data_IF_570800718794
#
_entry.id   IF_570800718794
#
_cell.length_a   1.000
_cell.length_b   1.000
_cell.length_c   1.000
_cell.angle_alpha   90.00
_cell.angle_beta   90.00
_cell.angle_gamma   90.00
#
_symmetry.space_group_name_H-M   'P 1'
#
loop_
_entity.id
_entity.type
_entity.pdbx_description
1 polymer ?
#
# COMPACT_ATOMS: atom_id res chain seq x y z
N UNK A 1 -21.02 8.78 -5.55
CA UNK A 1 -20.38 7.16 -4.33
C UNK A 1 -19.86 6.27 -4.87
N UNK A 2 -20.18 5.96 -6.31
CA UNK A 2 -20.09 4.89 -7.15
C UNK A 2 -18.96 4.53 -7.68
N UNK A 3 -18.29 4.94 -7.97
CA UNK A 3 -16.88 5.44 -8.48
C UNK A 3 -15.54 4.62 -8.52
N UNK A 4 -15.80 3.90 -6.98
CA UNK A 4 -14.91 2.95 -6.41
C UNK A 4 -15.09 1.61 -6.02
N UNK A 5 -16.47 1.29 -5.77
CA UNK A 5 -16.37 0.02 -5.57
C UNK A 5 -16.29 -0.99 -6.31
N UNK A 6 -16.24 -0.66 -7.31
CA UNK A 6 -15.68 -1.89 -8.28
C UNK A 6 -14.01 -2.18 -8.47
N UNK A 7 -13.37 -1.31 -7.85
CA UNK A 7 -12.00 -1.36 -7.59
C UNK A 7 -11.98 -2.08 -6.29
N UNK A 8 -12.79 -1.86 -5.58
CA UNK A 8 -12.47 -2.20 -3.76
C UNK A 8 -12.62 -4.21 -4.03
N UNK A 9 -13.84 -3.92 -4.85
CA UNK A 9 -14.33 -5.49 -5.30
C UNK A 9 -13.17 -6.40 -5.88
N UNK A 10 -12.09 -5.84 -6.39
CA UNK A 10 -10.82 -6.75 -6.70
C UNK A 10 -9.92 -6.79 -5.69
N UNK A 11 -9.99 -6.14 -4.62
CA UNK A 11 -8.96 -5.73 -3.53
C UNK A 11 -8.92 -7.57 -3.00
N UNK A 12 -8.58 -8.40 -2.43
CA UNK A 12 -7.95 -9.94 -2.22
C UNK A 12 -8.80 -9.74 -0.78
N UNK A 13 -8.01 -8.53 0.13
CA UNK A 13 -8.48 -8.40 1.40
C UNK A 13 -9.86 -8.11 1.96
N UNK A 14 -10.67 -7.34 0.49
CA UNK A 14 -12.01 -7.14 0.87
C UNK A 14 -13.10 -7.98 0.17
N UNK A 15 -12.85 -9.35 -0.56
CA UNK A 15 -13.06 -10.41 -0.86
C UNK A 15 -13.73 -10.93 0.23
N UNK A 16 -15.49 -11.02 -0.60
CA UNK A 16 -16.80 -12.02 0.56
C UNK A 16 -17.26 -10.95 1.41
N UNK A 17 -17.04 -9.57 0.92
CA UNK A 17 -17.70 -8.20 1.55
C UNK A 17 -19.00 -8.14 0.76
N UNK A 18 -20.40 -7.77 1.32
CA UNK A 18 -21.49 -6.94 0.58
C UNK A 18 -21.11 -5.77 -0.01
N UNK A 19 -21.92 -5.35 -1.04
CA UNK A 19 -22.36 -4.17 -1.67
C UNK A 19 -22.40 -3.26 -0.33
N UNK A 20 -23.29 -3.40 0.73
CA UNK A 20 -23.51 -2.22 1.70
C UNK A 20 -22.45 -2.40 2.31
N UNK A 21 -21.48 -3.29 2.78
CA UNK A 21 -20.21 -3.47 3.69
C UNK A 21 -18.86 -2.61 2.78
N UNK A 22 -19.09 -3.07 1.63
CA UNK A 22 -18.22 -1.95 0.90
C UNK A 22 -18.42 -0.48 0.81
N UNK A 23 -19.75 -0.06 0.75
CA UNK A 23 -20.07 0.99 0.61
C UNK A 23 -19.57 1.89 2.22
N UNK A 24 -19.67 1.06 3.45
CA UNK A 24 -19.68 1.53 4.30
C UNK A 24 -18.33 1.56 4.81
N UNK A 25 -17.04 0.89 3.98
CA UNK A 25 -15.80 1.58 4.30
C UNK A 25 -15.28 1.98 3.03
N UNK A 26 -16.00 2.48 1.84
CA UNK A 26 -15.73 3.88 1.34
C UNK A 26 -16.26 5.21 2.07
N UNK A 27 -16.97 5.26 2.87
CA UNK A 27 -17.46 6.00 3.69
C UNK A 27 -16.75 6.14 4.60
N UNK A 28 -16.22 5.28 5.29
CA UNK A 28 -15.30 5.42 6.49
C UNK A 28 -13.74 5.68 6.24
N UNK A 29 -13.30 5.86 4.42
CA UNK A 29 -12.09 6.25 3.81
C UNK A 29 -11.86 7.65 3.52
N UNK A 30 -10.69 7.77 3.13
CA UNK A 30 -10.45 9.17 2.47
C UNK A 30 -9.59 8.98 1.39
N UNK A 31 -9.70 9.69 0.26
CA UNK A 31 -8.82 10.02 -0.48
C UNK A 31 -7.40 10.56 -0.77
N UNK A 32 -6.16 10.17 -0.74
CA UNK A 32 -5.60 10.31 -0.64
C UNK A 32 -4.54 10.43 -2.01
N UNK A 33 -3.54 11.32 -2.46
CA UNK A 33 -2.81 11.20 -3.81
C UNK A 33 -1.54 11.42 -3.57
N UNK A 34 -0.92 11.36 -4.03
CA UNK A 34 0.35 11.27 -3.75
C UNK A 34 1.19 11.34 -5.38
N UNK A 35 2.48 12.17 -5.39
CA UNK A 35 3.05 12.52 -6.73
C UNK A 35 4.19 11.30 -7.41
N UNK A 36 4.35 11.23 -8.30
CA UNK A 36 5.41 10.46 -8.64
C UNK A 36 6.86 10.49 -7.69
N UNK A 37 7.55 9.90 -7.49
CA UNK A 37 8.42 9.60 -6.22
C UNK A 37 8.17 10.24 -4.70
N UNK A 38 6.87 10.55 -4.48
CA UNK A 38 6.51 10.65 -3.30
C UNK A 38 6.45 9.23 -2.49
N UNK A 39 6.69 9.30 -1.20
CA UNK A 39 7.02 8.23 -0.11
C UNK A 39 5.33 8.48 0.30
N UNK A 40 4.88 7.08 0.58
CA UNK A 40 4.11 7.09 1.34
C UNK A 40 3.83 6.91 2.56
N UNK A 41 5.16 5.76 2.97
CA UNK A 41 5.26 5.46 4.11
C UNK A 41 6.79 4.85 3.90
N UNK A 42 7.80 4.92 5.15
CA UNK A 42 9.52 4.70 5.36
C UNK A 42 8.72 2.91 6.16
N UNK A 43 9.82 2.08 5.69
CA UNK A 43 9.82 0.89 6.35
C UNK A 43 10.46 1.37 7.73
N UNK A 44 10.19 0.53 8.83
CA UNK A 44 10.17 0.80 10.36
C UNK A 44 9.66 1.94 10.78
N UNK A 45 8.75 2.51 10.09
CA UNK A 45 7.60 3.57 10.70
C UNK A 45 6.65 2.92 11.63
N UNK A 46 6.13 3.71 12.07
CA UNK A 46 4.55 3.34 13.13
C UNK A 46 3.79 3.47 11.96
N UNK A 47 2.71 2.83 11.69
CA UNK A 47 1.13 3.50 11.21
C UNK A 47 0.48 2.39 11.48
N UNK A 48 -0.72 2.37 11.34
CA UNK A 48 -2.18 1.58 11.65
C UNK A 48 -3.25 1.73 10.23
N UNK A 49 -2.72 2.84 8.97
CA UNK A 49 -3.81 2.61 8.13
C UNK A 49 -2.99 1.50 7.30
N UNK A 50 -4.15 1.58 5.89
CA UNK A 50 -4.08 0.54 5.12
C UNK A 50 -4.73 1.28 3.70
N UNK A 51 -4.11 0.95 2.66
CA UNK A 51 -4.28 1.43 1.49
C UNK A 51 -4.60 0.73 -0.04
N UNK A 52 -5.97 1.19 -0.70
CA UNK A 52 -6.02 0.34 -1.97
C UNK A 52 -5.50 1.35 -2.68
N UNK A 53 -4.98 1.09 -4.03
CA UNK A 53 -4.26 1.74 -5.36
C UNK A 53 -5.75 2.24 -6.05
N UNK A 54 -6.65 3.37 -6.15
CA UNK A 54 -7.48 3.11 -6.90
C UNK A 54 -7.03 3.31 -8.40
N UNK A 55 -5.44 4.45 -8.39
CA UNK A 55 -5.57 4.54 -9.79
C UNK A 55 -3.56 4.77 -9.24
N UNK A 56 -3.31 4.68 -10.72
CA UNK A 56 -1.32 5.09 -10.68
C UNK A 56 -0.63 3.34 -10.29
N UNK A 57 0.48 3.97 -10.09
CA UNK A 57 0.99 2.64 -9.10
C UNK A 57 1.98 3.41 -8.06
N UNK A 58 2.42 1.89 -7.43
CA UNK A 58 3.33 1.79 -6.13
C UNK A 58 4.37 0.83 -6.27
N UNK A 59 5.64 1.26 -5.77
CA UNK A 59 6.46 0.28 -5.29
C UNK A 59 6.91 0.27 -3.78
N UNK A 60 7.07 -1.58 -3.99
CA UNK A 60 7.21 -2.06 -2.50
C UNK A 60 8.70 -1.94 -2.66
N UNK A 61 9.71 -1.48 -1.60
CA UNK A 61 11.32 -1.50 -1.47
C UNK A 61 11.48 -1.59 -0.17
N UNK A 62 12.71 -2.58 -0.18
CA UNK A 62 13.08 -3.19 0.98
C UNK A 62 15.04 -2.80 0.88
N UNK A 63 15.54 -2.39 1.67
CA UNK A 63 17.09 -2.69 2.26
C UNK A 63 17.24 -4.11 1.76
N UNK A 64 18.23 -3.79 0.67
CA UNK A 64 19.13 -5.09 0.11
C UNK A 64 19.45 -6.46 1.35
N UNK A 65 20.05 -5.09 2.91
CA UNK A 65 20.41 -6.05 3.93
C UNK A 65 19.59 -7.48 4.45
N UNK A 66 18.59 -7.16 4.47
CA UNK A 66 16.91 -7.72 4.70
C UNK A 66 16.72 -8.74 3.92
N UNK A 67 17.16 -8.65 2.44
CA UNK A 67 17.44 -10.39 1.42
C UNK A 67 18.58 -10.54 1.64
N UNK A 68 19.38 -10.29 2.53
CA UNK A 68 21.02 -11.65 3.40
C UNK A 68 21.69 -10.84 1.97
N UNK A 69 21.43 -10.07 1.08
CA UNK A 69 22.25 -9.89 -0.28
C UNK A 69 23.43 -8.77 0.08
N UNK A 70 23.78 -8.28 0.94
CA UNK A 70 24.75 -6.93 1.09
C UNK A 70 24.91 -6.82 3.02
N UNK A 71 25.75 -5.88 3.55
CA UNK A 71 26.35 -5.01 4.79
C UNK A 71 25.03 -4.27 4.91
N UNK A 72 24.49 -4.03 6.22
CA UNK A 72 23.02 -3.15 6.13
C UNK A 72 23.50 -1.54 6.42
N UNK A 73 22.76 -0.86 5.16
CA UNK A 73 23.35 0.72 5.49
C UNK A 73 23.67 1.02 4.09
N UNK A 74 24.48 0.00 2.95
CA UNK A 74 25.24 0.74 2.29
C UNK A 74 24.60 0.82 0.46
N UNK A 75 23.40 0.66 0.64
CA UNK A 75 22.41 0.43 -0.80
C UNK A 75 21.19 0.76 -1.04
N UNK A 76 21.14 2.05 -1.94
CA UNK A 76 19.54 1.77 -2.67
C UNK A 76 18.70 1.27 -1.90
N UNK A 77 17.23 1.55 -1.60
CA UNK A 77 16.55 0.49 -1.81
C UNK A 77 16.14 0.28 -2.92
N UNK A 78 15.66 -1.55 -2.80
CA UNK A 78 15.34 -2.04 -3.66
C UNK A 78 14.09 -2.17 -4.33
N UNK A 79 13.57 -2.33 -5.01
CA UNK A 79 11.92 -2.69 -6.19
C UNK A 79 12.05 -4.07 -5.92
N UNK A 80 11.29 -4.49 -4.97
CA UNK A 80 11.00 -5.90 -4.80
C UNK A 80 9.50 -6.03 -5.78
N UNK A 81 8.80 -5.17 -5.85
CA UNK A 81 6.56 -5.30 -6.66
C UNK A 81 6.61 -3.78 -6.56
N UNK A 82 5.70 -4.44 -7.90
CA UNK A 82 5.58 -3.12 -8.27
C UNK A 82 3.46 -2.95 -7.87
N UNK A 83 2.76 -2.20 -7.68
CA UNK A 83 1.25 -2.41 -7.22
C UNK A 83 0.56 -1.43 -7.86
N UNK A 84 -0.99 -1.85 -8.46
CA UNK A 84 -1.89 -1.33 -9.32
C UNK A 84 -2.85 -1.18 -9.00
N UNK A 85 -3.92 -0.84 -9.25
CA UNK A 85 -5.45 -0.36 -9.27
C UNK A 85 -6.03 -1.93 -8.44
N UNK A 86 -6.43 -1.58 -7.40
CA UNK A 86 -7.22 -2.90 -6.93
C UNK A 86 -6.13 -3.78 -6.09
N UNK A 87 -5.12 -3.22 -6.06
CA UNK A 87 -4.06 -4.21 -5.09
C UNK A 87 -3.57 -3.34 -3.80
N UNK A 88 -4.13 -4.08 -2.41
CA UNK A 88 -3.95 -3.24 -1.19
C UNK A 88 -2.39 -3.36 -0.66
N UNK A 89 -2.32 -2.30 0.47
CA UNK A 89 -0.38 -2.74 0.93
C UNK A 89 -0.79 -1.60 2.08
N UNK A 90 0.24 -2.29 2.84
CA UNK A 90 0.71 -1.60 4.62
C UNK A 90 -0.98 -2.29 5.74
N UNK A 91 -1.44 -3.50 5.25
CA UNK A 91 -2.72 -4.27 6.00
C UNK A 91 -1.58 -4.96 7.24
N UNK A 92 -0.57 -5.19 7.08
CA UNK A 92 0.24 -5.98 8.02
C UNK A 92 0.22 -5.26 9.09
N UNK A 93 0.58 -4.18 9.26
CA UNK A 93 0.71 -2.79 10.50
C UNK A 93 -0.38 -3.10 11.20
N UNK A 94 -1.44 -2.99 10.52
CA UNK A 94 -2.91 -2.66 10.84
C UNK A 94 -3.24 -4.08 11.81
N UNK A 95 -2.77 -5.04 11.03
CA UNK A 95 -3.16 -6.47 11.35
C UNK A 95 -2.45 -6.78 12.91
N UNK A 96 -1.14 -6.38 13.04
CA UNK A 96 -0.04 -7.30 14.15
C UNK A 96 0.21 -5.85 15.08
N UNK A 97 -0.17 -4.48 14.61
CA UNK A 97 0.63 -3.50 15.39
C UNK A 97 1.59 -3.47 15.66
N UNK A 98 2.43 -4.33 14.29
CA UNK A 98 4.34 -4.29 14.15
C UNK A 98 4.54 -2.80 12.82
N UNK A 99 5.84 -2.61 13.58
CA UNK A 99 6.01 -1.36 12.20
C UNK A 99 5.92 -1.75 11.15
N UNK A 100 6.06 -0.80 9.70
CA UNK A 100 6.16 -1.02 8.39
C UNK A 100 7.22 -2.23 8.32
N UNK A 101 6.64 -3.11 7.37
CA UNK A 101 7.61 -3.99 7.15
C UNK A 101 8.66 -3.63 5.93
N UNK A 102 7.79 -2.72 4.74
CA UNK A 102 8.61 -1.95 3.66
C UNK A 102 8.05 -0.91 3.65
N UNK A 103 9.16 0.20 2.59
CA UNK A 103 9.33 1.22 1.98
C UNK A 103 8.14 1.49 0.99
N UNK A 104 7.38 1.99 0.77
CA UNK A 104 6.32 2.79 -0.47
C UNK A 104 6.22 3.88 -0.74
N UNK A 105 6.70 3.82 -2.57
CA UNK A 105 6.28 4.99 -2.96
C UNK A 105 5.42 5.15 -4.54
N UNK A 106 4.82 5.99 -4.76
CA UNK A 106 4.11 6.33 -5.86
C UNK A 106 5.51 6.29 -7.45
N UNK A 107 4.94 5.42 -8.30
CA UNK A 107 5.98 5.38 -8.69
C UNK A 107 5.34 6.38 -10.35
N UNK A 108 4.02 5.79 -10.29
CA UNK A 108 2.92 6.33 -12.07
C UNK A 108 1.95 7.55 -11.30
N UNK A 109 1.58 8.44 -11.63
CA UNK A 109 0.80 9.26 -11.15
C UNK A 109 -0.51 8.53 -11.93
N UNK A 110 -1.91 9.23 -11.65
CA UNK A 110 -3.19 8.80 -11.99
C UNK A 110 -2.93 9.32 -13.46
#
# INVERSE_FOLDING_TARGET
MVAYTDTLKQARILQGLSSEQLGAIVAASAIVVYQRDEVVFEEASDGRDMYIVLAGEVAVMLDPARLGTVERGSVELRVIRRMGPGESFGELALVDGQPRTATIAATQPD
#
